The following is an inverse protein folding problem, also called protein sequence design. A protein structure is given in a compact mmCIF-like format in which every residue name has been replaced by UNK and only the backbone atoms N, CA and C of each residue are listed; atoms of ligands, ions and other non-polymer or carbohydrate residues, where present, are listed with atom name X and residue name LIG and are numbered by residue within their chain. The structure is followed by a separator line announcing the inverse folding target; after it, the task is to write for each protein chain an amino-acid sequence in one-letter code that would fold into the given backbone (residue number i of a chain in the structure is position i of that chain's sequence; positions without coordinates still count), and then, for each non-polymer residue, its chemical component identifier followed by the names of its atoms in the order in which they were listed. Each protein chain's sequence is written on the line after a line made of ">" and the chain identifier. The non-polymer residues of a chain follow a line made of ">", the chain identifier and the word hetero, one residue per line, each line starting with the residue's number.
data_IF_203930805419
#
_entry.id   IF_203930805419
#
_cell.length_a   1.000
_cell.length_b   1.000
_cell.length_c   1.000
_cell.angle_alpha   90.00
_cell.angle_beta   90.00
_cell.angle_gamma   90.00
#
_symmetry.space_group_name_H-M   'P 1'
#
loop_
_entity.id
_entity.type
_entity.pdbx_description
1 polymer ?
#
# COMPACT_ATOMS: atom_id res chain seq x y z
N UNK A 1 -13.15 25.24 18.61
CA UNK A 1 -12.46 24.29 18.11
C UNK A 1 -12.70 23.04 19.05
N UNK A 2 -12.64 21.96 18.32
CA UNK A 2 -12.16 20.44 18.64
C UNK A 2 -11.09 19.30 18.45
N UNK A 3 -10.76 18.89 19.53
CA UNK A 3 -9.49 18.09 18.97
C UNK A 3 -9.99 16.58 19.40
N UNK A 4 -9.96 15.74 18.51
CA UNK A 4 -10.02 14.74 18.34
C UNK A 4 -8.69 13.26 18.20
N UNK A 5 -8.35 12.39 19.03
CA UNK A 5 -7.10 11.68 19.25
C UNK A 5 -7.51 10.41 18.58
N UNK A 6 -6.65 9.47 18.34
CA UNK A 6 -6.97 7.86 18.61
C UNK A 6 -5.66 7.68 18.26
N UNK A 7 -5.67 6.11 19.11
CA UNK A 7 -4.67 5.50 18.92
C UNK A 7 -5.36 3.98 18.13
N UNK A 8 -4.30 3.39 17.72
CA UNK A 8 -4.82 1.95 16.85
C UNK A 8 -3.52 1.20 16.97
N UNK A 9 -3.34 -0.40 16.95
CA UNK A 9 -2.67 -0.93 17.19
C UNK A 9 -2.53 -1.59 15.55
N UNK A 10 -1.76 -1.82 14.53
CA UNK A 10 -1.92 -2.83 13.10
C UNK A 10 -1.07 -3.86 13.97
N UNK A 11 -1.37 -4.89 13.29
CA UNK A 11 -0.67 -6.41 14.07
C UNK A 11 0.20 -7.00 12.72
N UNK A 12 0.82 -5.68 12.19
CA UNK A 12 1.24 -6.51 10.70
C UNK A 12 2.77 -4.70 11.02
N UNK A 13 4.16 -5.65 10.60
CA UNK A 13 5.57 -4.80 10.55
C UNK A 13 5.05 -3.26 9.80
N UNK A 14 5.72 -2.29 10.10
CA UNK A 14 5.60 -1.38 9.47
C UNK A 14 5.71 -0.88 8.16
N UNK A 15 6.40 -2.08 7.35
CA UNK A 15 6.80 -1.50 6.04
C UNK A 15 5.76 -1.78 5.13
N UNK A 16 5.07 -2.96 6.17
CA UNK A 16 3.46 -3.15 5.35
C UNK A 16 2.46 -2.41 5.25
N UNK A 17 2.41 -2.08 6.54
CA UNK A 17 1.53 -0.85 7.01
C UNK A 17 1.76 0.40 5.89
N UNK A 18 3.15 0.74 5.93
CA UNK A 18 3.14 2.24 4.95
C UNK A 18 2.81 1.59 3.56
N UNK A 19 3.63 0.65 3.08
CA UNK A 19 2.95 -0.04 2.42
C UNK A 19 1.70 0.45 1.59
N UNK A 20 0.48 -0.24 2.46
CA UNK A 20 -0.50 -0.47 2.09
C UNK A 20 -1.48 0.98 2.38
N UNK A 21 -0.75 1.95 3.52
CA UNK A 21 -0.70 3.32 3.39
C UNK A 21 -1.07 4.03 1.95
N UNK A 22 -0.06 4.21 0.97
CA UNK A 22 -0.16 3.84 -0.34
C UNK A 22 -1.14 3.81 -1.14
N UNK A 23 -1.84 2.52 -0.71
CA UNK A 23 -2.25 1.60 -1.83
C UNK A 23 -3.97 1.72 -1.07
N UNK A 24 -4.74 2.65 -0.26
CA UNK A 24 -5.50 2.65 0.65
C UNK A 24 -6.83 2.92 0.03
N UNK A 25 -6.77 3.46 -1.35
CA UNK A 25 -7.49 4.17 -2.06
C UNK A 25 -7.69 3.33 -3.60
N UNK A 26 -8.53 2.89 -4.57
CA UNK A 26 -9.64 3.05 -3.79
C UNK A 26 -9.73 1.60 -2.95
N UNK A 27 -11.01 1.67 -1.85
CA UNK A 27 -11.39 0.62 -1.47
C UNK A 27 -13.46 0.48 -0.93
N UNK A 28 -13.28 -1.07 -0.34
CA UNK A 28 -14.87 -1.12 0.00
C UNK A 28 -15.91 -0.43 1.12
N UNK A 29 -14.54 -0.17 1.91
CA UNK A 29 -15.18 0.89 3.69
C UNK A 29 -14.98 2.48 3.17
N UNK A 30 -14.89 2.93 2.54
CA UNK A 30 -14.33 4.28 2.22
C UNK A 30 -14.85 4.99 0.97
N UNK A 31 -16.07 4.49 0.22
CA UNK A 31 -16.26 4.99 -0.69
C UNK A 31 -16.35 6.19 -1.05
N UNK A 32 -16.68 6.82 0.08
CA UNK A 32 -16.62 8.58 -0.47
C UNK A 32 -15.65 9.09 -0.77
N UNK A 33 -14.43 8.31 -0.81
CA UNK A 33 -13.17 9.02 -1.64
C UNK A 33 -13.11 8.70 -3.14
N UNK A 34 -12.89 9.89 -3.69
CA UNK A 34 -12.83 9.72 -5.28
C UNK A 34 -12.24 8.78 -6.31
N UNK A 35 -11.17 9.59 -5.73
CA UNK A 35 -9.09 9.65 -6.45
C UNK A 35 -8.92 10.31 -5.42
N UNK A 36 -7.67 10.17 -5.91
CA UNK A 36 -6.13 10.50 -5.13
C UNK A 36 -4.99 10.70 -6.11
N UNK A 37 -5.01 12.00 -6.75
CA UNK A 37 -3.56 12.12 -7.35
C UNK A 37 -2.21 12.55 -6.89
N UNK A 38 -1.00 12.33 -7.19
CA UNK A 38 0.06 12.63 -6.51
C UNK A 38 0.57 13.77 -7.28
N UNK A 39 0.73 15.41 -6.50
CA UNK A 39 1.08 16.49 -7.51
C UNK A 39 2.79 16.78 -7.38
N UNK A 40 2.94 16.36 -6.13
CA UNK A 40 4.36 16.21 -6.23
C UNK A 40 5.35 15.21 -5.25
N UNK A 41 6.24 14.14 -5.95
CA UNK A 41 7.12 13.76 -4.96
C UNK A 41 8.22 13.51 -5.33
N UNK A 42 9.26 14.24 -3.92
CA UNK A 42 10.45 13.98 -3.86
C UNK A 42 11.66 13.27 -2.92
N UNK A 43 12.69 13.21 -3.23
CA UNK A 43 13.28 12.48 -2.04
C UNK A 43 14.67 13.58 -1.32
N UNK A 44 14.27 13.64 -0.15
CA UNK A 44 15.40 14.59 0.16
C UNK A 44 16.33 14.08 1.25
N UNK A 45 17.11 13.87 1.32
CA UNK A 45 17.95 13.56 2.57
C UNK A 45 17.61 12.15 3.32
N UNK A 46 16.64 11.07 2.30
CA UNK A 46 16.88 10.20 2.04
C UNK A 46 15.22 9.80 2.93
N UNK A 47 14.56 10.90 3.25
CA UNK A 47 13.02 10.88 3.48
C UNK A 47 12.44 10.92 2.09
N UNK A 48 11.22 10.31 2.11
CA UNK A 48 10.03 10.68 0.48
C UNK A 48 9.43 11.46 1.26
N UNK A 49 9.25 12.55 0.79
CA UNK A 49 7.80 13.62 0.52
C UNK A 49 7.13 13.61 -0.45
N UNK A 50 5.51 13.31 -0.08
CA UNK A 50 4.70 13.11 -1.27
C UNK A 50 3.50 15.00 -0.72
N UNK A 51 3.38 15.07 -1.86
CA UNK A 51 1.98 15.54 -1.72
C UNK A 51 0.77 14.97 -3.11
N UNK A 52 -0.02 14.95 -1.95
CA UNK A 52 -1.07 14.24 -2.99
C UNK A 52 -2.75 15.31 -2.78
N UNK A 53 -3.47 15.14 -3.75
CA UNK A 53 -4.40 16.12 -3.68
C UNK A 53 -5.52 14.95 -3.41
N UNK A 54 -6.66 14.78 -2.71
CA UNK A 54 -7.80 14.13 -2.68
C UNK A 54 -9.04 14.67 -2.88
N UNK A 55 -10.04 13.85 -3.60
CA UNK A 55 -11.04 14.49 -3.92
C UNK A 55 -12.49 13.36 -3.04
N UNK A 56 -13.20 14.06 -2.29
CA UNK A 56 -14.16 13.04 -1.79
C UNK A 56 -15.37 13.86 -1.96
N UNK A 57 -16.73 13.32 -1.68
CA UNK A 57 -18.10 13.44 -1.88
C UNK A 57 -18.60 13.65 -0.37
N UNK A 58 -18.67 15.27 0.38
CA UNK A 58 -19.11 15.36 1.17
C UNK A 58 -20.86 16.00 1.68
N UNK A 59 -21.48 15.20 2.15
CA UNK A 59 -22.44 15.94 2.26
C UNK A 59 -22.80 16.75 3.65
N UNK A 60 -23.12 18.24 3.46
CA UNK A 60 -23.71 18.61 4.99
C UNK A 60 -25.26 19.13 5.49
N UNK A 61 -25.43 19.71 6.29
CA UNK A 61 -26.80 19.82 6.38
C UNK A 61 -27.47 20.62 5.53
N UNK A 62 -28.90 21.04 5.30
CA UNK A 62 -29.04 22.23 4.18
C UNK A 62 -28.90 23.32 4.64
N UNK A 63 -28.98 23.87 6.13
CA UNK A 63 -29.25 24.96 6.86
C UNK A 63 -27.45 25.19 6.63
N UNK A 64 -26.77 24.39 6.80
CA UNK A 64 -25.38 25.10 6.26
C UNK A 64 -24.75 25.37 5.18
N UNK A 65 -25.55 23.90 3.96
CA UNK A 65 -25.17 24.60 2.68
C UNK A 65 -25.36 26.00 2.13
N UNK A 66 -26.53 26.60 2.86
CA UNK A 66 -27.08 28.22 2.74
C UNK A 66 -26.17 28.89 2.89
N UNK A 67 -25.04 28.30 4.05
CA UNK A 67 -24.42 29.96 4.54
C UNK A 67 -23.05 29.36 3.71
N UNK A 68 -22.48 28.31 3.84
CA UNK A 68 -21.18 28.04 3.41
C UNK A 68 -20.85 27.47 1.33
N UNK A 69 -22.53 27.15 1.30
CA UNK A 69 -22.44 26.81 -0.28
C UNK A 69 -22.17 25.52 -0.56
N UNK A 70 -22.76 24.76 -1.55
CA UNK A 70 -22.88 23.55 -1.81
C UNK A 70 -21.58 23.18 -3.30
N UNK A 71 -20.93 22.48 -2.34
CA UNK A 71 -19.94 21.49 -3.35
C UNK A 71 -20.25 20.00 -3.28
N UNK A 72 -20.83 19.47 -4.59
CA UNK A 72 -20.61 18.02 -4.86
C UNK A 72 -19.15 17.26 -4.66
N UNK A 73 -17.92 17.71 -4.74
CA UNK A 73 -16.74 17.28 -4.17
C UNK A 73 -15.94 18.34 -3.48
N UNK A 74 -15.92 17.71 -2.35
CA UNK A 74 -14.64 18.08 -1.23
C UNK A 74 -12.87 17.94 -1.68
N UNK A 75 -12.43 18.87 -1.77
CA UNK A 75 -10.47 18.72 -1.81
C UNK A 75 -10.09 18.85 -1.00
N UNK A 76 -9.05 18.02 -0.29
CA UNK A 76 -8.45 18.13 0.44
C UNK A 76 -6.45 17.96 0.14
N UNK A 77 -5.43 18.21 0.79
CA UNK A 77 -4.64 18.36 0.15
C UNK A 77 -3.54 17.52 1.05
N UNK A 78 -2.99 16.76 0.72
CA UNK A 78 -2.28 15.94 2.05
C UNK A 78 -0.92 15.59 1.74
N UNK A 79 0.27 16.02 2.44
CA UNK A 79 1.61 16.03 2.77
C UNK A 79 1.81 14.75 3.54
N UNK A 80 2.95 14.03 2.70
CA UNK A 80 3.12 12.82 3.75
C UNK A 80 4.92 12.66 3.62
N UNK A 81 5.32 12.33 4.97
CA UNK A 81 6.97 11.72 5.10
C UNK A 81 7.05 10.75 5.40
N UNK A 82 7.97 10.27 4.67
CA UNK A 82 8.25 8.65 4.80
C UNK A 82 9.84 8.55 5.06
N UNK A 83 10.18 7.85 6.10
CA UNK A 83 11.84 7.93 6.61
C UNK A 83 11.83 6.27 6.95
N UNK A 84 12.29 5.93 5.91
CA UNK A 84 12.98 4.98 6.22
C UNK A 84 13.59 4.26 7.20
N UNK A 85 15.01 5.04 7.74
CA UNK A 85 16.23 4.75 8.05
C UNK A 85 15.20 4.48 9.20
N UNK A 86 14.35 5.77 10.23
CA UNK A 86 13.88 5.40 11.35
C UNK A 86 12.38 4.94 11.35
N UNK A 87 11.98 4.03 10.30
CA UNK A 87 10.61 3.61 10.12
C UNK A 87 9.12 4.40 10.65
N UNK A 88 9.66 5.98 9.96
CA UNK A 88 8.75 6.56 10.65
C UNK A 88 7.64 7.17 9.53
N UNK A 89 6.17 7.21 9.64
CA UNK A 89 5.46 7.30 8.15
C UNK A 89 4.43 8.71 8.78
N UNK A 90 4.34 9.88 8.29
CA UNK A 90 3.58 10.96 8.74
C UNK A 90 3.02 11.48 7.99
N UNK A 91 0.93 11.41 7.83
CA UNK A 91 0.54 12.11 6.98
C UNK A 91 -0.34 13.42 7.38
N UNK A 92 -0.36 14.82 7.13
CA UNK A 92 -0.64 15.80 7.33
C UNK A 92 -1.58 16.15 6.26
N UNK A 93 -3.34 16.02 6.84
CA UNK A 93 -4.18 16.58 5.69
C UNK A 93 -4.68 17.74 6.08
N UNK A 94 -4.94 18.68 5.00
CA UNK A 94 -6.01 19.77 5.77
C UNK A 94 -6.92 19.95 4.49
N UNK A 95 -8.37 20.18 4.44
CA UNK A 95 -9.25 21.10 3.77
C UNK A 95 -9.01 21.61 2.87
N UNK A 96 -8.89 21.78 1.39
CA UNK A 96 -8.69 22.79 0.83
C UNK A 96 -10.59 23.14 0.48
N UNK A 97 -11.36 22.66 0.28
CA UNK A 97 -12.62 23.02 0.11
C UNK A 97 -13.48 23.51 1.47
N UNK A 98 -14.17 24.70 1.36
CA UNK A 98 -14.51 25.52 2.84
C UNK A 98 -14.12 25.61 4.08
N UNK A 99 -12.64 25.83 3.15
CA UNK A 99 -10.95 26.34 4.40
C UNK A 99 -11.76 27.23 5.53
N UNK A 100 -11.98 28.71 4.68
CA UNK A 100 -12.65 29.84 4.90
C UNK A 100 -13.48 29.67 6.06
N UNK A 101 -14.66 28.43 6.32
CA UNK A 101 -15.60 28.22 7.37
C UNK A 101 -15.05 27.20 8.23
N UNK A 102 -14.46 26.22 7.89
CA UNK A 102 -14.41 24.67 8.42
C UNK A 102 -12.76 24.71 7.63
N UNK A 103 -12.10 24.38 8.96
CA UNK A 103 -10.51 24.27 8.40
C UNK A 103 -10.34 22.59 9.68
N UNK A 104 -10.35 21.52 8.50
CA UNK A 104 -9.82 20.13 9.40
C UNK A 104 -8.39 19.99 9.21
N UNK A 105 -7.72 19.66 10.29
CA UNK A 105 -6.41 19.15 10.55
C UNK A 105 -6.14 18.38 10.35
N UNK A 106 -5.61 17.02 9.78
CA UNK A 106 -5.57 15.79 10.27
C UNK A 106 -3.88 15.16 10.30
N UNK A 107 -3.58 14.73 11.37
CA UNK A 107 -2.23 13.83 11.58
C UNK A 107 -2.19 12.64 11.81
N UNK A 108 -1.68 11.48 10.84
CA UNK A 108 -1.47 10.76 10.66
C UNK A 108 0.04 9.99 11.15
N UNK A 109 0.52 9.28 12.12
CA UNK A 109 1.35 9.11 12.60
C UNK A 109 2.02 7.50 12.73
N UNK A 110 2.71 7.03 11.92
CA UNK A 110 2.41 5.30 11.65
C UNK A 110 4.00 5.35 12.27
N UNK A 111 4.38 4.28 13.23
CA UNK A 111 5.60 3.70 13.82
C UNK A 111 6.00 2.31 14.31
N UNK A 112 6.79 1.73 14.62
CA UNK A 112 6.74 0.29 15.07
C UNK A 112 6.10 0.68 16.56
N UNK A 113 5.40 -0.41 17.25
CA UNK A 113 5.50 -0.55 18.10
C UNK A 113 6.27 -0.31 18.96
N UNK A 114 6.55 0.28 20.24
CA UNK A 114 7.12 0.12 21.23
C UNK A 114 7.72 -1.07 21.67
N UNK A 115 6.69 -1.73 22.21
CA UNK A 115 7.01 -2.66 22.99
C UNK A 115 7.20 -4.19 21.72
N UNK A 116 6.70 -4.11 20.48
CA UNK A 116 6.92 -5.13 19.79
C UNK A 116 7.03 -4.53 18.35
N UNK A 117 8.05 -4.77 17.65
CA UNK A 117 8.81 -3.97 16.63
C UNK A 117 7.57 -5.09 15.40
N UNK A 118 7.44 -6.15 15.13
CA UNK A 118 6.22 -6.89 14.76
C UNK A 118 5.15 -6.10 14.48
N UNK A 119 4.68 -5.19 15.19
CA UNK A 119 3.24 -4.42 15.08
C UNK A 119 3.70 -2.77 15.06
N UNK A 120 2.69 -2.18 13.96
CA UNK A 120 2.57 -0.50 13.72
C UNK A 120 1.83 -0.05 14.52
N UNK A 121 2.34 0.67 15.40
CA UNK A 121 1.66 1.82 16.22
C UNK A 121 1.04 2.79 15.21
N UNK A 122 -0.55 3.34 14.59
CA UNK A 122 -1.05 4.09 14.53
C UNK A 122 -1.28 5.68 15.79
N UNK A 123 -0.79 6.85 15.44
CA UNK A 123 -1.70 7.50 16.29
C UNK A 123 -2.19 8.75 15.45
N UNK A 124 -3.80 9.11 15.32
CA UNK A 124 -4.17 9.66 14.44
C UNK A 124 -4.86 11.28 15.41
N UNK A 125 -4.45 12.24 15.07
CA UNK A 125 -4.88 13.50 15.73
C UNK A 125 -5.79 14.23 14.69
N UNK A 126 -6.91 14.92 14.43
CA UNK A 126 -7.58 15.05 14.24
C UNK A 126 -8.22 17.07 14.94
N UNK A 127 -8.01 18.31 14.39
CA UNK A 127 -8.26 19.31 14.99
C UNK A 127 -9.48 19.89 13.80
N UNK A 128 -10.38 20.13 14.56
CA UNK A 128 -11.68 21.11 13.83
C UNK A 128 -11.57 22.36 14.27
N UNK A 129 -12.10 23.28 13.42
CA UNK A 129 -12.01 24.53 13.98
C UNK A 129 -12.98 25.30 12.55
N UNK A 130 -14.22 25.53 13.14
CA UNK A 130 -15.22 25.99 12.53
C UNK A 130 -15.51 27.54 12.93
N UNK A 131 -15.57 28.38 11.99
CA UNK A 131 -15.56 30.10 12.13
C UNK A 131 -16.54 30.22 11.28
N UNK A 132 -17.95 31.54 11.41
CA UNK A 132 -18.23 32.71 10.46
C UNK A 132 -19.54 31.43 10.16
N UNK A 133 -19.89 30.75 10.90
CA UNK A 133 -21.57 30.08 10.97
C UNK A 133 -22.30 29.95 12.18
N UNK A 134 -23.37 30.13 12.15
CA UNK A 134 -24.08 29.95 13.38
C UNK A 134 -23.99 28.50 13.67
N UNK A 135 -24.23 27.93 15.27
CA UNK A 135 -24.19 26.77 15.73
C UNK A 135 -22.69 25.96 15.75
N UNK A 136 -21.85 26.71 16.03
CA UNK A 136 -20.29 26.71 15.52
C UNK A 136 -19.99 25.01 16.34
N UNK A 137 -20.53 24.92 17.79
CA UNK A 137 -20.28 24.04 18.31
C UNK A 137 -21.57 22.82 18.13
N UNK A 138 -22.26 22.72 17.71
CA UNK A 138 -23.06 21.48 16.60
C UNK A 138 -22.33 20.84 15.78
N UNK A 139 -21.73 22.40 14.76
CA UNK A 139 -20.85 21.73 13.28
C UNK A 139 -19.56 21.24 14.25
N UNK A 140 -18.89 21.78 14.72
CA UNK A 140 -17.46 20.57 15.41
C UNK A 140 -18.09 19.73 16.07
N UNK A 141 -18.98 19.15 16.49
CA UNK A 141 -19.35 17.50 17.27
C UNK A 141 -20.44 16.90 16.01
N UNK A 142 -20.58 17.34 14.83
CA UNK A 142 -20.95 16.87 13.53
C UNK A 142 -19.47 16.02 13.00
N UNK A 143 -18.78 17.03 12.48
CA UNK A 143 -17.68 16.90 11.95
C UNK A 143 -16.66 15.92 12.74
N UNK A 144 -16.76 16.17 14.51
CA UNK A 144 -16.12 15.48 14.83
C UNK A 144 -16.66 13.72 14.85
N UNK A 145 -17.62 13.76 14.65
CA UNK A 145 -18.30 12.29 14.79
C UNK A 145 -17.93 11.61 13.38
N UNK A 146 -17.97 12.28 12.43
CA UNK A 146 -18.13 11.73 10.95
C UNK A 146 -16.23 11.43 10.84
N UNK A 147 -15.29 12.42 11.98
CA UNK A 147 -13.67 12.14 11.96
C UNK A 147 -13.59 10.93 12.48
N UNK A 148 -14.10 10.64 13.56
CA UNK A 148 -13.97 9.43 14.67
C UNK A 148 -14.47 8.02 13.63
N UNK A 149 -15.88 8.32 13.03
CA UNK A 149 -16.28 7.05 12.31
C UNK A 149 -15.47 6.65 10.37
N UNK A 150 -14.42 8.00 10.32
CA UNK A 150 -14.00 7.43 8.99
C UNK A 150 -12.48 6.81 9.71
N UNK A 151 -12.18 7.07 10.67
CA UNK A 151 -11.37 6.76 11.60
C UNK A 151 -11.18 5.54 11.17
N UNK A 152 -12.73 4.58 11.92
CA UNK A 152 -12.79 3.44 11.89
C UNK A 152 -13.17 2.43 10.68
N UNK A 153 -13.31 3.15 9.65
CA UNK A 153 -13.70 2.63 8.32
C UNK A 153 -12.02 2.43 7.51
N UNK A 154 -11.35 3.93 8.12
CA UNK A 154 -10.00 3.99 7.57
C UNK A 154 -9.03 2.39 8.31
N UNK A 155 -9.16 2.25 8.87
CA UNK A 155 -8.48 1.11 9.75
C UNK A 155 -8.85 -0.41 8.89
N UNK A 156 -10.29 -0.49 8.91
CA UNK A 156 -10.70 -2.02 7.83
C UNK A 156 -10.57 -1.33 6.53
N UNK A 157 -9.87 -0.56 6.06
CA UNK A 157 -9.42 -0.30 4.80
C UNK A 157 -8.57 -0.83 4.68
N UNK A 158 -7.73 -0.04 5.73
CA UNK A 158 -5.97 -0.92 5.40
C UNK A 158 -6.23 -2.10 5.49
N UNK A 159 -6.39 -3.20 6.83
CA UNK A 159 -6.60 -4.29 7.24
C UNK A 159 -6.69 -4.84 5.53
N UNK A 160 -8.21 -4.66 4.74
CA UNK A 160 -8.63 -5.15 3.50
C UNK A 160 -7.20 -5.08 2.72
N UNK A 161 -6.51 -3.71 2.41
CA UNK A 161 -5.06 -3.75 1.60
C UNK A 161 -4.33 -4.46 2.21
N UNK A 162 -3.85 -4.78 3.15
CA UNK A 162 -2.71 -5.61 3.31
C UNK A 162 -2.52 -6.98 3.08
N UNK A 163 -4.30 -7.40 3.44
CA UNK A 163 -4.58 -9.00 2.80
C UNK A 163 -4.36 -8.97 1.43
N UNK A 164 -4.82 -7.99 0.80
CA UNK A 164 -5.02 -8.14 -0.68
C UNK A 164 -2.95 -7.68 -0.90
N UNK A 165 -2.16 -7.12 -0.31
CA UNK A 165 -0.86 -7.50 -0.79
C UNK A 165 -0.32 -8.69 -0.09
N UNK A 166 -0.72 -9.03 0.87
CA UNK A 166 -0.30 -10.35 1.25
C UNK A 166 -0.78 -11.71 0.05
N UNK A 167 -1.95 -11.44 -0.61
CA UNK A 167 -2.22 -12.45 -1.60
C UNK A 167 -1.28 -11.93 -3.06
N UNK A 168 -1.16 -11.25 -3.21
CA UNK A 168 -0.37 -10.69 -4.29
C UNK A 168 1.37 -11.06 -3.90
N UNK A 169 1.66 -11.24 -3.23
CA UNK A 169 2.65 -11.72 -2.84
C UNK A 169 3.10 -13.58 -2.91
N UNK A 170 1.72 -13.63 -2.15
CA UNK A 170 2.19 -15.00 -2.38
C UNK A 170 1.38 -16.11 -3.92
N UNK A 171 0.90 -15.32 -4.88
CA UNK A 171 0.81 -15.32 -6.35
C UNK A 171 2.09 -15.15 -6.73
N UNK A 172 2.93 -14.18 -6.78
CA UNK A 172 4.33 -14.21 -7.21
C UNK A 172 4.88 -14.96 -6.62
N UNK A 173 5.45 -15.51 -5.37
CA UNK A 173 5.79 -16.93 -5.14
C UNK A 173 5.88 -18.55 -5.80
N UNK A 174 4.25 -18.15 -5.93
CA UNK A 174 3.71 -19.40 -6.61
C UNK A 174 4.19 -18.99 -8.35
N UNK A 175 4.06 -18.51 -8.69
CA UNK A 175 4.39 -18.35 -10.21
C UNK A 175 5.81 -18.67 -10.47
N UNK A 176 6.81 -17.86 -9.68
CA UNK A 176 8.27 -17.74 -9.83
C UNK A 176 8.66 -19.53 -9.07
N UNK A 177 8.17 -20.10 -8.12
CA UNK A 177 8.17 -21.57 -7.88
C UNK A 177 7.89 -22.70 -9.03
N UNK A 178 6.67 -22.47 -9.59
CA UNK A 178 6.12 -22.68 -11.33
C UNK A 178 7.41 -22.42 -12.10
N UNK A 179 8.09 -21.09 -12.69
CA UNK A 179 9.35 -21.28 -13.15
C UNK A 179 10.16 -22.10 -13.17
N UNK A 180 10.71 -22.16 -11.61
CA UNK A 180 11.61 -22.69 -11.14
C UNK A 180 11.63 -24.23 -11.55
N UNK A 181 10.46 -24.38 -11.37
CA UNK A 181 10.24 -25.82 -11.54
C UNK A 181 9.84 -26.28 -12.94
N UNK A 182 9.99 -25.67 -14.04
CA UNK A 182 10.09 -26.04 -14.95
C UNK A 182 11.01 -25.54 -15.50
N UNK A 183 11.87 -24.74 -15.42
CA UNK A 183 13.14 -24.91 -15.38
C UNK A 183 14.07 -25.90 -14.92
N UNK A 184 14.27 -26.17 -13.55
CA UNK A 184 14.45 -27.22 -13.13
C UNK A 184 14.58 -28.75 -14.37
N UNK A 185 13.28 -28.97 -14.54
CA UNK A 185 12.90 -30.12 -15.72
C UNK A 185 13.61 -29.82 -17.16
N UNK A 186 13.51 -28.72 -17.30
CA UNK A 186 14.17 -28.69 -18.92
C UNK A 186 15.52 -29.07 -18.55
N UNK A 187 16.22 -28.34 -17.72
CA UNK A 187 17.74 -28.93 -17.45
C UNK A 187 18.13 -30.11 -17.24
N UNK A 188 17.08 -31.04 -16.33
CA UNK A 188 16.91 -32.56 -16.00
C UNK A 188 17.00 -33.18 -17.35
N UNK A 189 15.98 -32.81 -18.40
CA UNK A 189 16.09 -33.54 -19.53
C UNK A 189 17.18 -32.70 -20.80
N UNK A 190 17.42 -31.60 -20.36
CA UNK A 190 18.82 -32.01 -21.33
C UNK A 190 20.35 -32.59 -20.88
N UNK A 191 20.28 -32.73 -19.43
CA UNK A 191 21.28 -33.47 -19.02
C UNK A 191 20.98 -34.70 -19.46
N UNK A 192 19.72 -35.45 -19.32
CA UNK A 192 19.61 -37.02 -19.87
C UNK A 192 20.11 -37.32 -20.89
N UNK A 193 19.32 -36.29 -21.66
CA UNK A 193 19.10 -36.19 -23.22
C UNK A 193 21.72 -36.48 -23.60
N UNK A 194 21.75 -35.61 -22.94
CA UNK A 194 23.25 -34.98 -23.17
C UNK A 194 24.24 -36.44 -22.85
N UNK A 195 23.59 -37.15 -21.68
CA UNK A 195 24.18 -38.23 -21.36
C UNK A 195 24.08 -39.54 -22.09
N UNK A 196 22.53 -40.06 -22.33
CA UNK A 196 22.19 -40.42 -23.12
C UNK A 196 23.08 -40.41 -25.33
N UNK A 197 23.61 -39.45 -25.35
CA UNK A 197 23.71 -38.74 -26.85
C UNK A 197 25.15 -39.27 -26.78
N UNK A 198 25.84 -39.14 -25.27
CA UNK A 198 27.35 -39.61 -24.81
C UNK A 198 27.59 -41.19 -25.30
N UNK A 199 26.40 -41.98 -24.35
CA UNK A 199 26.56 -43.06 -24.54
C UNK A 199 26.44 -43.98 -25.76
N UNK A 200 25.64 -43.29 -26.65
CA UNK A 200 25.44 -43.60 -28.15
C UNK A 200 26.64 -43.83 -29.10
N UNK A 201 27.30 -42.55 -28.64
CA UNK A 201 28.89 -42.28 -29.15
C UNK A 201 29.78 -42.94 -28.73
N UNK A 202 29.63 -43.12 -27.32
CA UNK A 202 30.57 -44.17 -26.93
C UNK A 202 30.57 -45.60 -27.34
N UNK A 203 29.36 -46.21 -27.74
CA UNK A 203 28.87 -47.46 -28.29
C UNK A 203 28.92 -47.62 -29.38
N UNK A 204 28.97 -46.56 -30.27
CA UNK A 204 29.45 -46.32 -32.06
C UNK A 204 31.07 -46.71 -31.82
N UNK A 205 31.28 -45.64 -30.77
CA UNK A 205 33.01 -45.96 -31.48
C UNK A 205 33.79 -47.10 -31.03
N UNK A 206 33.59 -47.95 -29.77
CA UNK A 206 33.58 -49.13 -29.35
C UNK A 206 33.40 -50.03 -30.77
N UNK A 207 32.07 -50.06 -31.17
CA UNK A 207 31.73 -51.28 -31.81
C UNK A 207 32.70 -51.01 -33.52
N UNK A 208 33.12 -49.72 -33.79
CA UNK A 208 33.75 -49.27 -35.10
C UNK A 208 35.39 -49.91 -34.73
N UNK A 209 35.86 -49.34 -33.70
CA UNK A 209 37.09 -49.61 -33.07
C UNK A 209 37.33 -51.57 -33.51
N UNK A 210 36.46 -52.54 -32.41
CA UNK A 210 36.16 -53.71 -33.25
C UNK A 210 35.92 -54.14 -34.12
N UNK A 211 35.13 -53.74 -34.95
CA UNK A 211 35.19 -53.67 -36.54
C UNK A 211 36.54 -53.50 -37.21
N UNK A 212 37.65 -52.50 -37.05
CA UNK A 212 38.64 -52.45 -37.38
C UNK A 212 39.53 -53.29 -37.26
N UNK A 213 39.42 -53.82 -35.61
CA UNK A 213 40.43 -54.87 -35.31
C UNK A 213 40.54 -56.22 -36.20
N UNK A 214 39.28 -56.50 -36.68
CA UNK A 214 38.80 -58.01 -37.34
C UNK A 214 38.45 -57.48 -38.54
N UNK A 215 39.24 -56.37 -39.42
CA UNK A 215 39.56 -56.31 -40.82
C UNK A 215 41.24 -56.46 -41.17
N UNK A 216 42.11 -56.27 -39.77
CA UNK A 216 43.42 -56.12 -39.86
C UNK A 216 43.77 -57.37 -39.65
N UNK A 217 43.33 -58.49 -39.31
CA UNK A 217 43.22 -60.22 -39.11
C UNK A 217 43.34 -60.91 -39.77
N UNK A 218 42.82 -60.35 -41.09
CA UNK A 218 42.36 -60.79 -42.19
C UNK A 218 43.52 -60.80 -43.25
#
# INVERSE_FOLDING_TARGET
>A
MKIWTSEHTFNHPWEKVATAAWRKYPNPHNTAVIGTDVVERKVVDGVLHTHRLVSSIWYFPRWAQALIGSAKICYASEQSEVNPSLRHMVLKTINLTFCRHIAVNETLKYTPHPSDPTKTLLKQEAVVTVKGVPLTNYMEDLLTTKISNNAGKGRQAMEWVINKLNDEVKDLTRSTDEIFSHTKRSLDDIATSAKKSMGDISQKAKKSLDDMQTMTLS
#
